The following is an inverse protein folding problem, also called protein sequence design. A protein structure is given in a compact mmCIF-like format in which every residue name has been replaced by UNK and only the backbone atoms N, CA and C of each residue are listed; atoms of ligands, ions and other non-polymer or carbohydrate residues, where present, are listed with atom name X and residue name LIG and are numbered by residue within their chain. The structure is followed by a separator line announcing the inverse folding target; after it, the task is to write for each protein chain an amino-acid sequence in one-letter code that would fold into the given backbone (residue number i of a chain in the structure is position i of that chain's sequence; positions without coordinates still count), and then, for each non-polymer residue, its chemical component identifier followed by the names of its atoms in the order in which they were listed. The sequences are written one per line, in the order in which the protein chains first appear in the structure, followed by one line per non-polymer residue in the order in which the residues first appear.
data_IF_385534013385
#
_entry.id   IF_385534013385
#
_cell.length_a   1.000
_cell.length_b   1.000
_cell.length_c   1.000
_cell.angle_alpha   90.00
_cell.angle_beta   90.00
_cell.angle_gamma   90.00
#
_symmetry.space_group_name_H-M   'P 1'
#
loop_
_entity.id
_entity.type
_entity.pdbx_description
1 polymer ?
#
# COMPACT_ATOMS: atom_id res chain seq x y z
N UNK A 1 18.84 44.91 -36.03
CA UNK A 1 19.00 43.37 -35.07
C UNK A 1 18.75 43.07 -33.79
N UNK A 2 18.26 42.38 -33.29
CA UNK A 2 17.56 42.53 -31.82
C UNK A 2 18.34 41.98 -31.26
N UNK A 3 18.85 42.65 -29.55
CA UNK A 3 19.00 41.53 -28.62
C UNK A 3 18.19 41.69 -27.50
N UNK A 4 17.31 41.09 -27.09
CA UNK A 4 16.45 40.58 -26.00
C UNK A 4 17.16 40.04 -25.09
N UNK A 5 17.71 40.51 -23.76
CA UNK A 5 18.21 40.29 -22.69
C UNK A 5 17.74 39.16 -21.82
N UNK A 6 17.98 37.76 -22.05
CA UNK A 6 17.36 36.51 -21.33
C UNK A 6 18.09 36.85 -19.57
N UNK A 7 17.44 37.07 -18.75
CA UNK A 7 18.03 37.44 -17.72
C UNK A 7 16.71 37.04 -16.60
N UNK A 8 16.12 36.09 -16.67
CA UNK A 8 15.22 34.99 -16.00
C UNK A 8 15.40 33.07 -15.97
N UNK A 9 16.74 32.93 -16.61
CA UNK A 9 17.05 31.25 -16.55
C UNK A 9 17.68 30.68 -14.98
N UNK A 10 18.19 31.59 -14.27
CA UNK A 10 18.69 31.44 -13.12
C UNK A 10 17.94 30.91 -11.75
N UNK A 11 17.43 31.82 -11.79
CA UNK A 11 16.55 31.90 -10.37
C UNK A 11 15.87 31.36 -10.35
N UNK A 12 14.78 30.53 -11.05
CA UNK A 12 13.64 29.43 -11.57
C UNK A 12 14.34 28.26 -11.10
N UNK A 13 16.12 27.77 -11.74
CA UNK A 13 16.22 26.86 -11.71
C UNK A 13 16.73 26.67 -10.00
N UNK A 14 17.49 27.56 -9.39
CA UNK A 14 17.71 27.74 -8.60
C UNK A 14 16.35 27.29 -6.86
N UNK A 15 15.16 27.59 -7.05
CA UNK A 15 14.09 27.51 -6.75
C UNK A 15 13.55 25.56 -6.48
N UNK A 16 13.58 25.53 -8.30
CA UNK A 16 13.40 23.95 -8.20
C UNK A 16 14.03 23.05 -7.85
N UNK A 17 15.14 23.29 -7.76
CA UNK A 17 16.48 22.71 -7.58
C UNK A 17 16.70 22.78 -5.76
N UNK A 18 16.20 23.89 -5.05
CA UNK A 18 15.72 24.11 -3.52
C UNK A 18 14.60 23.45 -3.35
N UNK A 19 13.75 23.30 -3.93
CA UNK A 19 12.59 22.61 -3.43
C UNK A 19 12.99 20.79 -3.13
N UNK A 20 14.29 20.27 -4.69
CA UNK A 20 14.38 19.03 -4.93
C UNK A 20 15.06 18.65 -3.45
N UNK A 21 15.87 19.77 -3.11
CA UNK A 21 17.02 19.26 -1.62
C UNK A 21 16.84 19.79 -0.66
N UNK A 22 15.23 20.69 -0.07
CA UNK A 22 14.60 20.87 0.99
C UNK A 22 13.60 19.88 1.11
N UNK A 23 13.08 19.26 0.25
CA UNK A 23 12.37 17.78 0.18
C UNK A 23 13.48 16.74 0.84
N UNK A 24 14.13 16.92 1.90
CA UNK A 24 15.20 16.16 2.66
C UNK A 24 14.13 15.18 3.62
N UNK A 25 14.25 14.18 3.38
CA UNK A 25 13.93 12.85 4.10
C UNK A 25 12.27 13.18 4.21
N UNK A 26 11.45 14.20 3.95
CA UNK A 26 10.19 13.77 3.61
C UNK A 26 9.85 12.85 4.01
N UNK A 27 10.10 11.74 4.22
CA UNK A 27 9.52 10.45 4.61
C UNK A 27 8.00 11.38 4.96
N UNK A 28 6.69 11.29 4.35
CA UNK A 28 5.90 11.65 4.87
C UNK A 28 5.73 10.56 6.04
N UNK A 29 5.44 11.15 7.41
CA UNK A 29 6.02 10.06 8.78
C UNK A 29 4.42 10.19 8.74
N UNK A 30 3.74 8.89 8.42
CA UNK A 30 2.71 7.99 8.38
C UNK A 30 3.19 7.79 9.84
N UNK A 31 2.59 8.26 10.89
CA UNK A 31 2.41 7.61 12.13
C UNK A 31 1.62 6.73 12.47
N UNK A 32 2.41 5.66 11.90
CA UNK A 32 1.84 4.26 11.83
C UNK A 32 1.57 4.10 13.65
N UNK A 33 1.06 4.58 14.44
CA UNK A 33 0.98 4.70 16.03
C UNK A 33 1.34 3.15 16.22
N UNK A 34 0.63 1.95 15.14
CA UNK A 34 0.36 0.40 15.52
C UNK A 34 0.94 -0.10 14.42
N UNK A 35 2.36 0.11 14.81
CA UNK A 35 3.26 -1.08 14.03
C UNK A 35 3.44 -2.13 14.62
N UNK A 36 3.80 -3.16 14.64
CA UNK A 36 4.03 -4.51 15.52
C UNK A 36 4.92 -4.46 15.94
N UNK A 37 4.98 -4.49 17.14
CA UNK A 37 5.88 -4.84 18.65
C UNK A 37 6.32 -6.22 18.52
N UNK A 38 7.20 -6.70 19.48
CA UNK A 38 8.13 -7.96 19.59
C UNK A 38 7.00 -8.50 19.59
N UNK A 39 5.92 -8.20 21.30
CA UNK A 39 4.85 -9.15 21.55
C UNK A 39 3.64 -9.38 20.72
N UNK A 40 3.77 -8.57 19.44
CA UNK A 40 2.26 -8.92 18.74
C UNK A 40 2.36 -10.32 17.85
N UNK A 41 0.90 -10.65 18.38
CA UNK A 41 0.32 -12.21 17.95
C UNK A 41 0.58 -12.15 16.30
N UNK A 42 0.90 -12.89 15.96
CA UNK A 42 0.80 -13.07 14.26
C UNK A 42 0.80 -14.54 13.50
N UNK A 43 0.31 -14.90 12.68
CA UNK A 43 -0.05 -16.32 11.99
C UNK A 43 0.62 -16.00 11.00
N UNK A 44 1.07 -17.54 10.04
CA UNK A 44 1.42 -17.28 8.75
C UNK A 44 0.65 -18.31 8.39
N UNK A 45 0.32 -17.51 7.10
CA UNK A 45 -0.83 -18.58 6.50
C UNK A 45 0.13 -19.82 5.58
N UNK A 46 -0.93 -20.50 4.85
CA UNK A 46 -0.14 -22.04 4.39
C UNK A 46 0.70 -21.24 3.20
N UNK A 47 0.18 -20.01 2.40
CA UNK A 47 0.45 -19.51 1.26
C UNK A 47 2.36 -18.51 1.18
N UNK A 48 2.09 -18.53 2.71
CA UNK A 48 3.51 -17.72 2.92
C UNK A 48 3.10 -16.28 3.76
N UNK A 49 1.94 -15.81 3.87
CA UNK A 49 1.52 -14.67 3.90
C UNK A 49 1.41 -14.40 5.87
N UNK A 50 2.30 -13.31 6.10
CA UNK A 50 2.26 -13.52 7.07
C UNK A 50 1.45 -12.27 7.92
N UNK A 51 0.44 -12.30 9.30
CA UNK A 51 -0.05 -11.64 8.99
C UNK A 51 0.12 -11.26 10.98
N UNK A 52 -0.40 -10.27 11.23
CA UNK A 52 0.32 -9.23 12.45
C UNK A 52 -1.14 -8.84 12.91
N UNK A 53 -1.14 -8.97 14.42
CA UNK A 53 -2.52 -8.48 15.21
C UNK A 53 -1.80 -7.15 15.91
N UNK A 54 -1.94 -6.07 15.36
CA UNK A 54 -1.84 -4.79 16.35
C UNK A 54 -2.93 -3.97 17.35
N UNK A 55 -4.04 -5.12 17.22
CA UNK A 55 -5.15 -4.35 17.83
C UNK A 55 -4.43 -4.67 19.47
N UNK A 56 -5.31 -3.87 20.60
CA UNK A 56 -4.89 -4.19 21.66
C UNK A 56 -5.64 -5.42 22.40
N UNK A 57 -6.43 -5.94 21.39
CA UNK A 57 -6.73 -7.43 21.96
C UNK A 57 -6.10 -8.67 21.34
N UNK A 58 -5.96 -9.80 21.60
CA UNK A 58 -5.96 -10.88 20.94
C UNK A 58 -7.34 -11.36 20.15
N UNK A 59 -6.91 -11.79 18.49
CA UNK A 59 -7.68 -12.67 18.40
C UNK A 59 -8.56 -13.66 18.38
N UNK A 60 -9.64 -14.47 18.12
CA UNK A 60 -10.10 -15.73 18.44
C UNK A 60 -9.84 -16.41 16.97
N UNK A 61 -9.50 -17.69 17.37
CA UNK A 61 -9.45 -18.38 16.31
C UNK A 61 -10.20 -18.13 15.02
N UNK A 62 -11.52 -18.58 15.32
CA UNK A 62 -12.36 -18.10 14.16
C UNK A 62 -12.50 -16.46 13.61
N UNK A 63 -11.28 -15.61 14.32
CA UNK A 63 -11.15 -14.37 13.95
C UNK A 63 -10.02 -14.89 12.61
N UNK A 64 -9.33 -15.34 13.00
CA UNK A 64 -7.91 -15.58 12.12
C UNK A 64 -8.30 -16.49 10.91
N UNK A 65 -9.06 -17.55 11.68
CA UNK A 65 -9.91 -18.26 10.31
C UNK A 65 -10.43 -17.33 9.17
N UNK A 66 -11.44 -16.81 9.68
CA UNK A 66 -11.94 -15.47 8.99
C UNK A 66 -11.25 -14.60 7.52
N UNK A 67 -9.81 -14.08 8.20
CA UNK A 67 -8.93 -13.34 8.06
C UNK A 67 -7.59 -14.26 6.74
N UNK A 68 -7.90 -15.65 6.98
CA UNK A 68 -6.90 -16.68 6.09
C UNK A 68 -7.67 -16.87 5.34
N UNK A 69 -9.79 -17.37 5.03
CA UNK A 69 -10.48 -17.20 3.92
C UNK A 69 -9.87 -16.09 3.08
N UNK A 70 -10.33 -14.64 4.04
CA UNK A 70 -10.17 -13.47 3.03
C UNK A 70 -9.13 -13.43 2.16
N UNK A 71 -7.84 -13.97 2.97
CA UNK A 71 -6.32 -14.38 2.20
C UNK A 71 -6.16 -15.01 1.20
N UNK A 72 -7.01 -16.31 1.10
CA UNK A 72 -7.08 -17.26 0.28
C UNK A 72 -7.86 -16.76 -1.32
N UNK A 73 -9.10 -15.80 -0.65
CA UNK A 73 -10.19 -15.55 -1.99
C UNK A 73 -9.38 -14.48 -2.45
N UNK A 74 -8.65 -13.71 -1.81
CA UNK A 74 -8.06 -12.20 -2.56
C UNK A 74 -6.38 -12.85 -3.10
N UNK A 75 -5.61 -13.99 -3.02
CA UNK A 75 -4.88 -14.54 -4.08
C UNK A 75 -5.36 -15.16 -5.30
N UNK A 76 -6.50 -15.56 -4.86
CA UNK A 76 -7.60 -16.48 -6.48
C UNK A 76 -7.67 -14.96 -7.22
N UNK A 77 -8.49 -14.48 -6.85
CA UNK A 77 -8.28 -13.71 -7.16
C UNK A 77 -7.61 -12.28 -8.59
N UNK A 78 -6.76 -12.24 -7.27
CA UNK A 78 -5.63 -11.54 -7.43
C UNK A 78 -4.66 -12.19 -9.22
N UNK A 79 -4.48 -13.63 -8.38
CA UNK A 79 -3.86 -14.19 -9.89
C UNK A 79 -5.16 -14.24 -11.28
N UNK A 80 -6.07 -14.59 -11.11
CA UNK A 80 -7.57 -14.35 -11.98
C UNK A 80 -6.95 -13.45 -13.00
N UNK A 81 -6.81 -12.07 -11.87
CA UNK A 81 -6.69 -10.47 -12.45
C UNK A 81 -5.70 -9.76 -13.28
N UNK A 82 -4.22 -10.44 -12.37
CA UNK A 82 -2.76 -10.09 -12.95
C UNK A 82 -2.14 -11.91 -13.17
N UNK A 83 -2.60 -12.78 -14.40
CA UNK A 83 -2.05 -13.60 -15.11
C UNK A 83 -0.81 -13.96 -15.69
N UNK A 84 -0.49 -12.82 -15.94
CA UNK A 84 1.07 -12.58 -16.43
C UNK A 84 1.96 -12.14 -15.19
N UNK A 85 1.84 -12.07 -13.67
CA UNK A 85 2.87 -12.25 -12.61
C UNK A 85 3.65 -13.58 -12.39
N UNK A 86 5.19 -12.96 -12.60
CA UNK A 86 6.24 -13.89 -12.24
C UNK A 86 6.26 -14.46 -11.15
N UNK A 87 6.36 -16.00 -11.12
CA UNK A 87 6.64 -16.46 -9.43
C UNK A 87 7.59 -16.04 -8.40
N UNK A 88 8.64 -14.87 -9.01
CA UNK A 88 9.32 -13.95 -8.40
C UNK A 88 8.40 -13.17 -7.66
N UNK A 89 7.20 -11.82 -8.41
CA UNK A 89 7.11 -10.86 -8.04
C UNK A 89 5.74 -11.83 -7.35
N UNK A 90 5.38 -13.00 -7.68
CA UNK A 90 4.33 -13.38 -6.55
C UNK A 90 4.67 -13.89 -5.13
N UNK A 91 6.06 -14.41 -5.26
CA UNK A 91 7.04 -14.87 -3.78
C UNK A 91 7.14 -13.30 -2.95
N UNK A 92 7.72 -12.17 -3.77
CA UNK A 92 7.62 -10.90 -3.10
C UNK A 92 6.43 -10.64 -2.40
N UNK A 93 5.24 -10.52 -3.44
CA UNK A 93 3.87 -9.62 -2.87
C UNK A 93 3.56 -10.81 -1.72
N UNK A 94 3.82 -11.56 -1.58
CA UNK A 94 2.96 -12.65 -0.66
C UNK A 94 4.02 -12.51 0.80
N UNK A 95 5.08 -11.95 0.65
CA UNK A 95 5.97 -11.71 1.80
C UNK A 95 5.66 -10.51 2.52
N UNK A 96 5.24 -9.60 1.89
CA UNK A 96 5.05 -8.62 2.16
C UNK A 96 3.83 -9.09 3.51
N UNK A 97 3.92 -8.41 4.51
CA UNK A 97 3.10 -8.81 6.18
C UNK A 97 1.94 -7.91 5.64
N UNK A 98 0.97 -8.29 6.12
CA UNK A 98 -0.17 -7.66 6.45
C UNK A 98 -0.47 -7.57 8.30
N UNK A 99 -0.84 -6.40 8.83
CA UNK A 99 -0.53 -5.33 10.16
C UNK A 99 -2.23 -5.18 10.16
N UNK A 100 -2.74 -6.03 10.51
CA UNK A 100 -4.43 -5.68 11.04
C UNK A 100 -4.16 -4.67 12.57
N UNK A 101 -4.87 -3.49 12.24
CA UNK A 101 -5.13 -2.35 12.97
C UNK A 101 -6.07 -2.31 13.67
N UNK A 102 -6.47 -1.87 15.06
CA UNK A 102 -8.00 -1.31 15.77
C UNK A 102 -8.92 -1.24 14.64
N UNK A 103 -9.70 -1.22 14.52
CA UNK A 103 -10.93 -0.91 13.52
C UNK A 103 -11.04 0.44 13.63
N UNK A 104 -11.34 0.83 12.51
CA UNK A 104 -11.54 2.33 11.90
C UNK A 104 -10.82 2.99 10.74
N UNK A 105 -10.33 3.66 11.05
CA UNK A 105 -9.81 3.91 9.70
C UNK A 105 -7.87 4.61 9.88
N UNK A 106 -7.57 4.17 8.99
CA UNK A 106 -5.82 5.10 9.06
C UNK A 106 -6.00 6.80 8.60
N UNK A 107 -5.35 7.44 9.37
CA UNK A 107 -5.64 8.89 9.16
C UNK A 107 -4.03 9.10 8.41
N UNK A 108 -3.86 9.87 7.72
CA UNK A 108 -2.92 10.79 6.64
C UNK A 108 -3.17 12.06 6.69
N UNK A 109 -2.27 12.56 7.28
CA UNK A 109 -2.69 14.28 6.67
C UNK A 109 -4.02 14.49 6.51
N UNK A 110 -4.81 14.87 7.26
CA UNK A 110 -6.09 15.01 6.95
C UNK A 110 -6.97 14.50 6.07
N UNK A 111 -6.52 12.88 5.21
CA UNK A 111 -7.37 12.16 5.01
C UNK A 111 -7.03 11.14 5.72
N UNK A 112 -8.75 10.21 5.43
CA UNK A 112 -9.01 9.08 6.08
C UNK A 112 -8.87 8.06 4.62
N UNK A 113 -7.99 6.89 5.43
CA UNK A 113 -7.77 5.87 4.37
C UNK A 113 -8.23 4.64 4.89
N UNK A 114 -8.95 3.92 4.21
CA UNK A 114 -8.98 2.22 4.60
C UNK A 114 -8.33 1.19 4.54
N UNK A 115 -7.40 1.81 4.18
CA UNK A 115 -5.32 0.58 3.64
C UNK A 115 -4.48 1.22 3.48
N UNK A 116 -3.35 1.05 3.62
CA UNK A 116 -1.80 1.85 3.40
C UNK A 116 -0.90 0.71 3.04
N UNK A 117 -0.65 0.56 1.98
CA UNK A 117 0.31 -0.44 1.54
C UNK A 117 2.10 0.88 1.35
N UNK A 118 3.32 0.20 2.21
CA UNK A 118 4.31 0.65 2.58
C UNK A 118 5.01 -0.62 1.49
N UNK A 119 6.71 -0.09 1.40
CA UNK A 119 7.59 -1.28 0.93
C UNK A 119 7.59 -2.37 1.98
N UNK A 120 7.13 -2.15 3.26
CA UNK A 120 7.42 -3.25 4.22
C UNK A 120 6.38 -4.12 4.97
N UNK A 121 5.06 -3.39 4.52
CA UNK A 121 3.65 -3.54 4.85
C UNK A 121 2.56 -3.24 4.48
N UNK A 122 1.98 -4.38 4.64
CA UNK A 122 0.13 -3.41 4.47
C UNK A 122 -0.68 -3.71 5.61
N UNK A 123 -1.34 -2.47 6.10
CA UNK A 123 -1.98 -2.09 7.23
C UNK A 123 -2.95 -2.18 6.20
N UNK A 124 -4.07 -2.27 7.49
CA UNK A 124 -5.36 -2.65 7.52
C UNK A 124 -6.27 -2.60 8.74
N UNK A 125 -7.30 -1.78 9.18
CA UNK A 125 -8.33 -1.94 9.94
C UNK A 125 -8.57 -3.27 10.05
N UNK A 126 -9.07 -3.66 11.31
CA UNK A 126 -10.15 -4.99 11.55
C UNK A 126 -11.13 -4.65 10.63
N UNK A 127 -11.60 -3.98 10.53
CA UNK A 127 -13.06 -3.86 9.94
C UNK A 127 -13.05 -3.75 8.60
N UNK A 128 -11.96 -3.87 7.71
CA UNK A 128 -11.45 -3.32 6.69
C UNK A 128 -10.36 -4.41 5.64
N UNK A 129 -10.60 -5.64 6.99
CA UNK A 129 -9.77 -6.85 5.98
C UNK A 129 -10.85 -7.45 5.16
N UNK A 130 -11.09 -7.64 4.29
CA UNK A 130 -12.02 -8.37 3.44
C UNK A 130 -10.88 -8.78 1.77
N UNK A 131 -11.18 -9.47 0.95
CA UNK A 131 -10.81 -10.00 -0.20
C UNK A 131 -10.65 -8.88 -1.13
N UNK A 132 -11.45 -8.36 -0.98
CA UNK A 132 -11.34 -6.55 -1.94
C UNK A 132 -9.95 -5.76 -1.94
N UNK A 133 -10.03 -5.37 -0.09
CA UNK A 133 -8.78 -4.51 0.06
C UNK A 133 -7.60 -5.48 0.11
N UNK A 134 -7.88 -6.61 0.52
CA UNK A 134 -6.41 -6.84 0.15
C UNK A 134 -6.16 -7.05 -1.73
N UNK A 135 -6.81 -7.40 -2.59
CA UNK A 135 -6.42 -6.94 -3.65
C UNK A 135 -5.94 -6.36 -4.33
N UNK A 136 -6.76 -4.81 -3.61
CA UNK A 136 -6.07 -3.62 -3.82
C UNK A 136 -4.84 -3.44 -3.21
N UNK A 137 -4.47 -3.29 -2.14
CA UNK A 137 -3.04 -3.68 -1.40
C UNK A 137 -2.30 -4.21 -2.39
N UNK A 138 -2.44 -5.21 -2.72
CA UNK A 138 -1.39 -6.23 -3.46
C UNK A 138 -1.50 -5.16 -4.83
N UNK A 139 -2.24 -5.05 -5.20
CA UNK A 139 -2.32 -4.02 -6.74
C UNK A 139 -1.23 -2.93 -6.56
N UNK A 140 -1.11 -2.23 -5.58
CA UNK A 140 0.15 -1.21 -5.31
C UNK A 140 1.48 -1.96 -5.07
N UNK A 141 1.66 -3.63 -4.28
CA UNK A 141 2.28 -4.26 -4.06
C UNK A 141 3.04 -4.48 -5.46
N UNK A 142 2.33 -4.87 -6.08
CA UNK A 142 2.82 -5.25 -7.27
C UNK A 142 3.08 -4.77 -8.53
N UNK A 143 2.47 -2.86 -8.85
CA UNK A 143 2.81 -2.06 -10.17
C UNK A 143 4.18 -1.52 -9.46
N UNK A 144 4.71 -1.44 -7.85
CA UNK A 144 5.91 -1.22 -7.23
C UNK A 144 7.01 -2.07 -7.81
N UNK A 145 6.72 -3.22 -7.53
CA UNK A 145 7.91 -4.31 -7.71
C UNK A 145 8.05 -5.20 -9.01
N UNK A 146 7.11 -4.17 -9.77
CA UNK A 146 7.18 -4.97 -11.32
C UNK A 146 7.90 -3.62 -12.31
N UNK A 147 8.07 -2.90 -11.62
CA UNK A 147 8.42 -1.38 -12.20
C UNK A 147 7.39 -0.55 -13.37
N UNK A 148 6.16 -1.23 -13.11
CA UNK A 148 5.01 -1.00 -13.89
C UNK A 148 4.82 0.88 -13.25
N UNK A 149 4.76 0.88 -12.08
CA UNK A 149 4.65 2.15 -12.07
C UNK A 149 5.63 2.90 -10.48
N UNK A 150 5.74 3.87 -10.86
CA UNK A 150 6.68 4.63 -9.28
C UNK A 150 6.10 4.16 -8.13
N UNK A 151 6.22 4.11 -7.11
CA UNK A 151 5.29 4.28 -5.62
C UNK A 151 4.01 3.07 -5.44
N UNK A 152 3.83 2.09 -6.69
CA UNK A 152 2.95 1.18 -6.32
C UNK A 152 1.29 1.93 -6.85
N UNK A 153 1.77 3.29 -7.32
CA UNK A 153 0.64 3.88 -8.00
C UNK A 153 -0.39 4.32 -7.08
N UNK A 154 -0.26 5.02 -6.02
CA UNK A 154 -0.96 6.01 -4.95
C UNK A 154 -2.32 6.30 -5.19
N UNK A 155 -2.83 7.18 -6.81
CA UNK A 155 -3.37 7.83 -7.26
C UNK A 155 -4.14 6.76 -8.41
N UNK A 156 -4.28 5.81 -7.67
CA UNK A 156 -5.17 4.68 -8.51
C UNK A 156 -5.40 4.55 -9.92
N UNK A 157 -4.67 5.50 -10.67
CA UNK A 157 -4.27 5.63 -12.12
C UNK A 157 -4.30 4.56 -13.15
N UNK A 158 -4.04 3.60 -12.62
CA UNK A 158 -3.55 2.21 -13.65
C UNK A 158 -4.92 1.57 -13.71
N UNK A 159 -5.18 1.00 -14.26
CA UNK A 159 -6.17 -0.13 -15.00
C UNK A 159 -6.46 -1.25 -14.61
N UNK A 160 -5.76 -1.86 -13.09
CA UNK A 160 -5.77 -2.62 -12.61
C UNK A 160 -6.13 -2.62 -11.49
N UNK A 161 -6.34 -0.77 -10.83
CA UNK A 161 -7.24 -0.75 -9.80
C UNK A 161 -8.88 -0.93 -10.48
N UNK A 162 -9.34 -0.84 -11.56
CA UNK A 162 -10.60 -0.96 -12.13
C UNK A 162 -10.83 -2.59 -12.38
N UNK A 163 -10.20 -3.30 -12.79
CA UNK A 163 -9.92 -4.55 -12.74
C UNK A 163 -10.22 -5.34 -12.24
N UNK A 164 -9.15 -5.23 -11.20
CA UNK A 164 -8.67 -6.41 -9.77
C UNK A 164 -9.35 -5.71 -8.93
N UNK A 165 -9.52 -4.24 -8.07
CA UNK A 165 -10.34 -3.84 -6.97
C UNK A 165 -11.32 -3.02 -7.50
N UNK A 166 -12.63 -3.39 -7.77
CA UNK A 166 -13.62 -2.66 -7.83
C UNK A 166 -14.03 -1.55 -6.61
N UNK A 167 -13.37 -0.50 -7.48
CA UNK A 167 -13.04 0.55 -6.86
C UNK A 167 -14.30 1.62 -6.67
N UNK A 168 -14.98 1.84 -5.56
CA UNK A 168 -15.94 2.39 -5.53
C UNK A 168 -15.53 3.98 -5.43
N UNK A 169 -14.27 4.30 -5.64
CA UNK A 169 -13.89 5.59 -5.55
C UNK A 169 -13.60 6.29 -6.85
N UNK A 170 -14.27 6.28 -8.18
CA UNK A 170 -13.71 7.13 -9.56
C UNK A 170 -14.37 8.45 -9.02
N UNK A 171 -13.49 9.57 -7.97
CA UNK A 171 -13.44 10.92 -8.11
C UNK A 171 -12.71 11.45 -7.44
N UNK A 172 -11.02 11.53 -7.71
CA UNK A 172 -10.48 12.76 -7.33
C UNK A 172 -9.56 13.06 -8.54
#
# INVERSE_FOLDING_TARGET
MQRVPVRYGLSLFLVVVAFLFMGGCGVIRIHIRHFPRATSEFRTHPIGVRAFNSSERTLSDAWWEFIFDDIDRAERRFRSCVPSETAELRTIRLAIPIVILPAGSVELDDTVVYGITTLDAIFLPSNHVSEQNLVHEWVHVYLYYSGKRYSGDYFHRNELFGKCSVSYYSSF
#
